data_IF_263624598867
#
_entry.id   IF_263624598867
#
_cell.length_a   1.000
_cell.length_b   1.000
_cell.length_c   1.000
_cell.angle_alpha   90.00
_cell.angle_beta   90.00
_cell.angle_gamma   90.00
#
_symmetry.space_group_name_H-M   'P 1'
#
loop_
_entity.id
_entity.type
_entity.pdbx_description
1 polymer ?
#
# COMPACT_ATOMS: atom_id res chain seq x y z
N UNK A 1 -8.46 12.86 -18.15
CA UNK A 1 -7.54 11.70 -17.71
C UNK A 1 -6.64 11.82 -18.27
N UNK A 2 -5.57 13.09 -18.34
CA UNK A 2 -4.07 13.04 -18.89
C UNK A 2 -3.32 11.86 -18.84
N UNK A 3 -2.75 11.10 -20.36
CA UNK A 3 -2.17 9.80 -20.37
C UNK A 3 -0.58 9.74 -19.56
N UNK A 4 -0.02 10.58 -19.28
CA UNK A 4 1.10 11.11 -18.80
C UNK A 4 0.91 10.83 -16.95
N UNK A 5 -0.53 11.03 -16.55
CA UNK A 5 -1.01 10.42 -15.36
C UNK A 5 -1.25 9.11 -15.07
N UNK A 6 -1.02 8.62 -15.90
CA UNK A 6 -2.05 7.10 -16.56
C UNK A 6 -0.50 6.05 -16.30
N UNK A 7 0.14 6.87 -16.98
CA UNK A 7 1.52 6.39 -17.29
C UNK A 7 2.85 6.81 -15.58
N UNK A 8 2.18 7.37 -14.95
CA UNK A 8 3.44 7.24 -13.80
C UNK A 8 2.22 6.87 -12.65
N UNK A 9 1.28 6.69 -12.96
CA UNK A 9 0.33 5.47 -11.83
C UNK A 9 0.65 4.56 -12.07
N UNK A 10 0.67 4.04 -13.38
CA UNK A 10 1.34 2.39 -13.83
C UNK A 10 2.84 2.03 -12.89
N UNK A 11 3.61 3.30 -13.48
CA UNK A 11 4.91 2.83 -12.82
C UNK A 11 4.89 3.00 -11.32
N UNK A 12 4.13 4.06 -10.46
CA UNK A 12 4.35 3.46 -9.02
C UNK A 12 3.74 2.22 -8.59
N UNK A 13 2.82 1.37 -9.28
CA UNK A 13 2.30 -0.04 -9.60
C UNK A 13 3.23 -0.79 -9.52
N UNK A 14 4.18 -0.71 -10.52
CA UNK A 14 5.04 -1.85 -11.01
C UNK A 14 6.07 -1.68 -9.63
N UNK A 15 6.52 -0.56 -9.36
CA UNK A 15 7.69 -0.08 -8.12
C UNK A 15 7.31 -1.27 -7.22
N UNK A 16 6.18 -1.26 -6.76
CA UNK A 16 5.49 -1.59 -5.36
C UNK A 16 5.45 -3.39 -5.36
N UNK A 17 4.91 -3.43 -7.22
CA UNK A 17 5.05 -5.24 -7.15
C UNK A 17 6.55 -5.56 -7.42
N UNK A 18 7.37 -4.37 -7.79
CA UNK A 18 9.10 -5.14 -8.08
C UNK A 18 9.50 -5.71 -6.95
N UNK A 19 8.75 -4.79 -5.58
CA UNK A 19 9.13 -4.56 -4.38
C UNK A 19 8.43 -6.40 -3.25
N UNK A 20 7.76 -6.46 -4.14
CA UNK A 20 7.25 -7.90 -3.83
C UNK A 20 6.02 -7.87 -2.98
N UNK A 21 5.60 -6.75 -3.07
CA UNK A 21 3.67 -6.39 -2.56
C UNK A 21 3.16 -6.62 -3.91
N UNK A 22 1.57 -7.74 -3.42
CA UNK A 22 0.87 -7.46 -4.14
C UNK A 22 -0.48 -6.53 -3.99
N UNK A 23 -0.76 -5.68 -5.26
CA UNK A 23 -1.46 -4.27 -5.39
C UNK A 23 -2.80 -5.11 -5.69
N UNK A 24 -3.35 -5.07 -4.40
CA UNK A 24 -5.47 -5.46 -4.21
C UNK A 24 -6.12 -4.04 -4.56
N UNK A 25 -6.11 -3.26 -4.53
CA UNK A 25 -6.63 -1.60 -5.03
C UNK A 25 -5.85 -0.36 -5.19
N UNK A 26 -6.66 0.07 -6.53
CA UNK A 26 -5.70 1.36 -6.69
C UNK A 26 -7.13 2.55 -7.29
N UNK A 27 -6.86 3.57 -6.18
CA UNK A 27 -7.61 5.02 -6.59
C UNK A 27 -6.96 5.98 -6.74
N UNK A 28 -7.98 6.81 -8.20
CA UNK A 28 -6.93 7.77 -8.34
C UNK A 28 -8.16 8.82 -8.47
N UNK A 29 -7.79 10.24 -7.73
CA UNK A 29 -8.56 11.37 -7.76
C UNK A 29 -7.61 12.56 -8.29
N UNK A 30 -8.21 12.84 -9.51
CA UNK A 30 -7.59 14.13 -9.90
C UNK A 30 -8.93 15.60 -9.07
N UNK A 31 -8.00 16.07 -8.06
CA UNK A 31 -8.47 17.20 -7.17
C UNK A 31 -7.49 18.59 -8.17
N UNK A 32 -8.88 19.08 -9.05
CA UNK A 32 -8.85 20.65 -8.74
C UNK A 32 -8.52 21.93 -7.98
N UNK A 33 -7.61 21.94 -7.31
CA UNK A 33 -7.66 22.71 -6.23
C UNK A 33 -8.23 23.87 -5.72
N UNK A 34 -8.94 24.66 -5.55
CA UNK A 34 -9.55 26.05 -5.57
C UNK A 34 -9.05 27.26 -4.95
N UNK A 35 -7.92 26.26 -4.45
CA UNK A 35 -6.78 27.38 -3.71
C UNK A 35 -5.28 27.25 -4.25
N UNK A 36 -5.44 26.30 -5.73
CA UNK A 36 -3.87 26.47 -6.67
C UNK A 36 -4.10 28.15 -7.79
N UNK A 37 -3.56 29.03 -7.52
CA UNK A 37 -3.31 30.16 -8.07
C UNK A 37 -2.41 29.36 -9.69
N UNK A 38 -2.32 28.36 -10.07
CA UNK A 38 -1.48 27.23 -10.90
C UNK A 38 -2.21 26.60 -11.58
N UNK A 39 -2.69 27.03 -13.07
CA UNK A 39 -3.19 25.83 -14.18
C UNK A 39 -2.89 24.59 -14.48
N UNK A 40 -1.73 23.90 -12.97
CA UNK A 40 -1.55 22.56 -12.97
C UNK A 40 -2.44 21.41 -12.30
N UNK A 41 -2.99 20.74 -12.18
CA UNK A 41 -3.95 20.09 -12.02
C UNK A 41 -2.94 18.65 -11.17
N UNK A 42 -3.84 18.61 -9.86
CA UNK A 42 -3.09 18.00 -8.83
C UNK A 42 -3.54 16.28 -8.70
N UNK A 43 -3.23 15.52 -8.74
CA UNK A 43 -3.40 13.96 -8.94
C UNK A 43 -2.33 13.34 -8.27
N UNK A 44 -4.19 12.76 -6.96
CA UNK A 44 -3.90 12.08 -5.77
C UNK A 44 -4.01 10.41 -6.32
N UNK A 45 -2.78 9.56 -6.27
CA UNK A 45 -2.70 8.08 -6.36
C UNK A 45 -2.90 7.29 -4.93
N UNK A 46 -4.07 6.49 -4.38
CA UNK A 46 -3.79 5.53 -3.52
C UNK A 46 -3.87 4.44 -3.84
N UNK A 47 -2.58 3.40 -3.04
CA UNK A 47 -2.77 2.03 -3.49
C UNK A 47 -2.50 1.33 -2.42
N UNK A 48 -3.64 0.05 -2.31
CA UNK A 48 -3.14 -1.02 -1.24
C UNK A 48 -2.53 -1.77 -1.83
N UNK A 49 -1.83 -2.39 -1.11
CA UNK A 49 -0.83 -3.77 -1.18
C UNK A 49 -0.34 -4.49 -0.20
N UNK A 50 -0.74 -5.77 -0.09
CA UNK A 50 -0.74 -6.86 0.89
C UNK A 50 1.06 -7.67 0.34
N UNK A 51 1.72 -7.64 1.76
CA UNK A 51 3.04 -8.27 1.33
C UNK A 51 2.91 -9.68 2.78
N UNK A 52 3.05 -11.37 2.51
CA UNK A 52 2.94 -11.68 3.39
C UNK A 52 4.85 -11.42 3.80
N UNK A 53 5.00 -11.65 5.33
CA UNK A 53 6.39 -11.91 5.68
C UNK A 53 6.24 -12.96 6.04
N UNK A 54 7.53 -13.39 6.65
CA UNK A 54 8.37 -14.72 7.42
C UNK A 54 7.65 -14.72 8.73
N UNK A 55 7.14 -15.34 9.32
CA UNK A 55 6.89 -14.66 10.81
C UNK A 55 5.03 -15.31 11.26
N UNK A 56 4.13 -15.47 10.27
CA UNK A 56 3.05 -15.80 10.45
C UNK A 56 2.41 -17.59 10.26
N UNK A 57 3.15 -17.83 9.23
CA UNK A 57 3.40 -19.20 8.84
C UNK A 57 4.06 -20.39 10.13
N UNK A 58 2.70 -20.23 11.29
CA UNK A 58 2.88 -21.30 12.41
C UNK A 58 2.90 -22.57 11.77
N UNK A 59 3.38 -22.96 10.65
CA UNK A 59 3.40 -24.73 10.21
C UNK A 59 4.02 -25.57 11.51
N UNK A 60 3.53 -25.39 12.40
CA UNK A 60 4.06 -26.81 13.34
C UNK A 60 2.95 -26.58 14.85
N UNK A 61 2.51 -27.83 14.56
CA UNK A 61 1.87 -28.57 16.33
C UNK A 61 3.63 -28.86 16.99
N UNK A 62 3.73 -28.58 17.71
CA UNK A 62 4.86 -28.58 18.88
C UNK A 62 5.00 -28.12 20.11
N UNK A 63 4.46 -28.10 21.44
CA UNK A 63 5.24 -28.15 22.56
C UNK A 63 5.49 -26.68 23.27
N UNK A 64 5.01 -26.11 24.50
CA UNK A 64 5.12 -25.68 25.12
C UNK A 64 6.12 -24.31 25.40
N UNK A 65 5.63 -22.96 25.26
CA UNK A 65 6.79 -22.35 25.94
C UNK A 65 5.83 -20.98 26.14
N UNK A 66 5.09 -20.35 27.27
CA UNK A 66 5.28 -18.98 27.63
C UNK A 66 5.70 -17.95 27.01
N UNK A 67 4.94 -17.20 26.01
CA UNK A 67 5.37 -15.85 25.59
C UNK A 67 3.25 -15.06 26.11
N UNK A 68 4.12 -14.59 27.04
CA UNK A 68 3.60 -13.22 27.80
C UNK A 68 3.52 -12.28 26.97
N UNK A 69 2.94 -11.69 26.09
CA UNK A 69 3.02 -10.39 25.00
C UNK A 69 2.85 -9.35 26.14
N UNK A 70 3.87 -8.42 26.47
CA UNK A 70 3.91 -6.89 27.39
C UNK A 70 2.70 -6.45 26.62
N UNK A 71 2.26 -6.51 25.90
CA UNK A 71 0.85 -5.87 25.52
C UNK A 71 0.07 -5.77 25.64
N UNK A 72 -1.16 -7.16 25.93
CA UNK A 72 -2.17 -7.73 26.30
C UNK A 72 -2.64 -6.75 27.32
N UNK A 73 -3.19 -5.52 27.66
CA UNK A 73 -4.11 -4.86 28.33
C UNK A 73 -4.85 -6.32 28.57
N UNK A 74 -5.60 -6.28 29.65
CA UNK A 74 -6.92 -7.00 30.82
C UNK A 74 -7.63 -6.58 30.69
#
# INVERSE_FOLDING_TARGET
MDEDMLADQRRLVELVEEEGWDVTDLEISAYDSPWADEDDPEATVTITARKPYEGDRNDGEDDGGDNESPYRLK
#
